data_IF_906651313500
#
_entry.id   IF_906651313500
#
_cell.length_a   1.000
_cell.length_b   1.000
_cell.length_c   1.000
_cell.angle_alpha   90.00
_cell.angle_beta   90.00
_cell.angle_gamma   90.00
#
_symmetry.space_group_name_H-M   'P 1'
#
loop_
_entity.id
_entity.type
_entity.pdbx_description
1 polymer ?
#
# COMPACT_ATOMS: atom_id res chain seq x y z
N UNK A 1 -48.83 -40.74 -35.39
CA UNK A 1 -47.30 -40.70 -34.95
C UNK A 1 -47.15 -39.32 -34.66
N UNK A 2 -47.68 -39.01 -33.45
CA UNK A 2 -47.38 -36.99 -32.74
C UNK A 2 -45.19 -37.15 -32.68
N UNK A 3 -44.96 -36.19 -33.09
CA UNK A 3 -43.67 -35.78 -32.70
C UNK A 3 -43.58 -34.64 -31.89
N UNK A 4 -43.44 -34.69 -30.79
CA UNK A 4 -42.88 -33.72 -29.73
C UNK A 4 -42.09 -33.21 -29.70
N UNK A 5 -41.90 -31.81 -29.96
CA UNK A 5 -40.51 -30.65 -30.50
C UNK A 5 -40.51 -30.23 -28.60
N UNK A 6 -39.37 -31.17 -27.87
CA UNK A 6 -38.82 -30.19 -26.83
C UNK A 6 -38.23 -29.13 -27.02
N UNK A 7 -38.67 -27.70 -26.47
CA UNK A 7 -38.06 -27.05 -26.34
C UNK A 7 -37.09 -26.65 -24.85
N UNK A 8 -36.15 -26.78 -24.97
CA UNK A 8 -34.92 -26.56 -24.10
C UNK A 8 -34.89 -24.96 -23.91
N UNK A 9 -36.07 -24.30 -23.08
CA UNK A 9 -34.80 -22.76 -22.99
C UNK A 9 -34.13 -23.28 -21.58
N UNK A 10 -32.88 -23.39 -22.53
CA UNK A 10 -31.57 -22.63 -21.51
C UNK A 10 -31.52 -21.41 -20.51
N UNK A 11 -32.12 -21.41 -19.67
CA UNK A 11 -31.62 -20.20 -18.72
C UNK A 11 -30.91 -20.29 -18.37
N UNK A 12 -29.91 -19.28 -18.55
CA UNK A 12 -28.69 -19.67 -17.83
C UNK A 12 -28.95 -19.14 -16.78
N UNK A 13 -28.05 -19.87 -15.23
CA UNK A 13 -28.16 -18.89 -14.42
C UNK A 13 -27.36 -17.64 -14.51
N UNK A 14 -27.45 -16.60 -14.04
CA UNK A 14 -26.92 -15.93 -14.13
C UNK A 14 -26.24 -16.18 -12.38
N UNK A 15 -25.29 -16.89 -12.23
CA UNK A 15 -24.67 -17.80 -10.76
C UNK A 15 -23.37 -16.87 -10.66
N UNK A 16 -23.17 -16.08 -9.63
CA UNK A 16 -22.16 -15.75 -8.76
C UNK A 16 -20.63 -15.29 -9.01
N UNK A 17 -20.71 -14.10 -8.90
CA UNK A 17 -18.95 -13.33 -8.53
C UNK A 17 -18.76 -14.05 -7.41
N UNK A 18 -17.63 -15.32 -7.40
CA UNK A 18 -17.65 -15.60 -6.39
C UNK A 18 -16.88 -14.91 -5.49
N UNK A 19 -17.99 -14.78 -4.44
CA UNK A 19 -17.62 -13.75 -3.25
C UNK A 19 -15.64 -13.69 -2.87
N UNK A 20 -15.07 -12.36 -3.26
CA UNK A 20 -13.45 -12.58 -2.76
C UNK A 20 -13.63 -13.22 -1.48
N UNK A 21 -12.68 -14.16 -0.83
CA UNK A 21 -12.34 -14.28 0.65
C UNK A 21 -11.46 -13.43 1.29
N UNK A 22 -11.69 -12.56 2.63
CA UNK A 22 -11.15 -12.03 3.15
C UNK A 22 -9.71 -12.24 3.07
N UNK A 23 -9.31 -13.36 3.73
CA UNK A 23 -7.56 -13.61 3.24
C UNK A 23 -6.89 -13.18 1.60
N UNK A 24 -8.24 -13.45 0.55
CA UNK A 24 -7.53 -12.66 -0.99
C UNK A 24 -7.92 -11.34 -0.71
N UNK A 25 -8.97 -10.32 -0.16
CA UNK A 25 -8.97 -9.22 0.01
C UNK A 25 -7.43 -8.43 0.72
N UNK A 26 -6.98 -8.86 2.05
CA UNK A 26 -5.96 -9.00 3.23
C UNK A 26 -4.81 -9.05 2.08
N UNK A 27 -4.37 -10.05 1.24
CA UNK A 27 -3.47 -10.64 0.35
C UNK A 27 -3.36 -9.12 -0.66
N UNK A 28 -4.49 -8.64 -1.43
CA UNK A 28 -4.69 -7.47 -2.26
C UNK A 28 -4.25 -6.38 -2.46
N UNK A 29 -4.91 -6.30 -0.75
CA UNK A 29 -4.80 -5.56 -0.26
C UNK A 29 -3.05 -4.76 0.34
N UNK A 30 -2.52 -5.52 1.03
CA UNK A 30 -1.11 -5.60 1.47
C UNK A 30 0.02 -5.36 0.40
N UNK A 31 -0.33 -6.15 -1.18
CA UNK A 31 0.25 -6.31 -2.19
C UNK A 31 0.41 -4.83 -2.96
N UNK A 32 -0.46 -4.11 -2.69
CA UNK A 32 -0.54 -2.93 -3.26
C UNK A 32 0.49 -1.68 -2.84
N UNK A 33 1.47 -1.02 -3.33
CA UNK A 33 2.53 0.02 -2.70
C UNK A 33 1.19 1.23 -2.51
N UNK A 34 1.83 1.82 -1.86
CA UNK A 34 1.52 3.54 -0.81
C UNK A 34 2.03 4.14 -0.16
N UNK A 35 3.68 4.71 -0.54
CA UNK A 35 4.02 5.02 0.44
C UNK A 35 3.70 6.59 0.80
N UNK A 36 3.96 7.47 1.48
CA UNK A 36 3.11 8.67 1.54
C UNK A 36 3.55 9.70 0.36
N UNK A 37 2.25 10.27 0.09
CA UNK A 37 2.42 10.98 -1.83
C UNK A 37 2.55 10.07 -2.80
N UNK A 38 2.56 9.41 -2.83
CA UNK A 38 2.20 7.85 -3.51
C UNK A 38 1.27 7.27 -3.34
N UNK A 39 -0.18 7.35 -3.38
CA UNK A 39 -1.22 6.53 -2.32
C UNK A 39 -2.17 6.73 -3.81
N UNK A 40 -2.15 6.71 -4.77
CA UNK A 40 -3.00 6.91 -6.04
C UNK A 40 -3.46 5.35 -6.16
N UNK A 41 -2.13 4.25 -6.36
CA UNK A 41 -2.85 2.94 -6.66
C UNK A 41 -3.41 2.81 -5.51
N UNK A 42 -3.32 2.69 -4.43
CA UNK A 42 -4.07 2.04 -3.30
C UNK A 42 -5.40 3.16 -3.27
N UNK A 43 -5.48 4.33 -4.12
CA UNK A 43 -6.76 4.98 -3.90
C UNK A 43 -7.52 4.97 -4.80
N UNK A 44 -7.08 4.20 -6.10
CA UNK A 44 -7.72 3.55 -6.95
C UNK A 44 -8.37 2.12 -6.99
N UNK A 45 -7.48 1.68 -5.83
CA UNK A 45 -8.19 0.29 -5.56
C UNK A 45 -9.25 0.16 -4.74
N UNK A 46 -9.27 1.22 -3.39
CA UNK A 46 -10.36 1.70 -2.42
C UNK A 46 -11.22 1.88 -3.25
N UNK A 47 -11.48 2.84 -4.22
CA UNK A 47 -12.31 3.57 -4.65
C UNK A 47 -13.01 2.45 -5.69
N UNK A 48 -12.56 1.30 -6.49
CA UNK A 48 -12.81 0.52 -7.06
C UNK A 48 -13.77 -0.23 -6.61
N UNK A 49 -13.38 -1.23 -5.18
CA UNK A 49 -13.83 -1.90 -4.21
C UNK A 49 -15.58 -1.28 -3.33
N UNK A 50 -14.62 -0.07 -3.11
CA UNK A 50 -15.74 0.56 -2.01
C UNK A 50 -17.37 0.89 -3.51
N UNK A 51 -16.79 1.26 -5.02
CA UNK A 51 -18.14 1.85 -5.74
C UNK A 51 -19.46 0.63 -5.74
N UNK A 52 -19.08 -0.47 -5.64
CA UNK A 52 -21.00 -1.31 -5.49
C UNK A 52 -21.60 -1.27 -4.52
N UNK A 53 -20.84 -0.77 -3.09
CA UNK A 53 -22.11 -0.49 -1.96
C UNK A 53 -21.97 0.98 -1.68
N UNK A 54 -21.23 1.96 -1.92
CA UNK A 54 -21.86 2.93 -2.00
C UNK A 54 -22.76 4.33 -3.06
N UNK A 55 -23.54 5.23 -2.29
CA UNK A 55 -24.64 6.18 -2.42
C UNK A 55 -23.85 6.72 -3.53
N UNK A 56 -22.92 7.89 -2.63
CA UNK A 56 -21.40 8.68 -3.33
C UNK A 56 -20.58 8.30 -3.19
N UNK A 57 -19.25 8.68 -4.16
CA UNK A 57 -17.71 8.87 -3.57
C UNK A 57 -17.41 10.04 -3.68
N UNK A 58 -16.57 10.33 -2.43
CA UNK A 58 -15.80 12.39 -3.03
C UNK A 58 -14.21 11.67 -2.40
N UNK A 59 -13.63 12.60 -2.84
CA UNK A 59 -12.29 13.45 -2.42
C UNK A 59 -12.13 14.81 -2.00
N UNK A 60 -11.25 14.61 -0.87
CA UNK A 60 -10.71 15.80 -0.14
C UNK A 60 -10.09 16.62 -0.90
N UNK A 61 -9.17 16.31 -2.19
CA UNK A 61 -8.83 17.24 -2.92
C UNK A 61 -7.15 16.80 -2.72
N UNK A 62 -6.39 16.05 -1.63
CA UNK A 62 -4.90 15.53 -1.46
C UNK A 62 -5.08 14.49 -1.86
N UNK A 63 -6.13 13.65 -1.76
CA UNK A 63 -5.99 11.87 -1.75
C UNK A 63 -6.66 10.82 -1.34
N UNK A 64 -7.74 11.37 -0.28
CA UNK A 64 -8.20 10.64 0.39
C UNK A 64 -10.05 10.05 -0.41
N UNK A 65 -10.54 9.43 -0.13
CA UNK A 65 -11.20 8.75 -0.71
C UNK A 65 -12.29 8.56 0.47
N UNK A 66 -13.84 9.27 0.10
CA UNK A 66 -14.91 8.96 1.57
C UNK A 66 -16.32 9.12 0.70
N UNK A 67 -16.25 7.42 0.78
CA UNK A 67 -17.67 6.87 0.30
C UNK A 67 -18.93 6.75 1.44
N UNK A 68 -19.89 7.30 0.81
CA UNK A 68 -21.31 7.33 1.95
C UNK A 68 -22.11 6.17 1.72
N UNK A 69 -22.80 5.46 2.63
CA UNK A 69 -24.04 4.75 2.56
C UNK A 69 -24.69 5.14 3.66
N UNK A 70 -26.36 5.19 3.14
CA UNK A 70 -27.33 5.91 3.94
C UNK A 70 -27.45 7.30 4.20
N UNK A 71 -28.66 7.93 3.82
CA UNK A 71 -29.19 9.11 3.65
C UNK A 71 -29.56 9.60 4.99
N UNK A 72 -29.88 9.32 6.13
CA UNK A 72 -30.84 9.66 7.18
C UNK A 72 -29.87 9.20 8.83
N UNK A 73 -30.36 9.63 9.71
CA UNK A 73 -30.16 10.17 10.93
C UNK A 73 -28.58 10.51 11.46
N UNK A 74 -27.48 10.05 12.10
CA UNK A 74 -27.02 10.61 12.47
C UNK A 74 -25.76 10.87 11.61
N UNK A 75 -24.66 11.14 11.26
CA UNK A 75 -23.48 10.91 10.72
C UNK A 75 -22.27 10.56 11.38
N UNK A 76 -21.80 9.43 10.51
CA UNK A 76 -20.82 8.65 11.74
C UNK A 76 -19.64 8.91 10.74
N UNK A 77 -18.42 8.74 10.75
CA UNK A 77 -17.07 8.86 10.22
C UNK A 77 -16.44 7.61 10.27
N UNK A 78 -15.83 6.11 9.86
CA UNK A 78 -14.79 5.44 9.92
C UNK A 78 -13.55 5.69 9.09
N UNK A 79 -12.72 5.62 9.40
CA UNK A 79 -11.44 6.30 8.70
C UNK A 79 -10.58 4.83 9.42
N UNK A 80 -9.65 4.74 8.14
CA UNK A 80 -8.35 4.10 7.92
C UNK A 80 -7.47 4.28 6.88
N UNK A 81 -5.95 4.53 6.90
CA UNK A 81 -5.38 5.11 6.19
C UNK A 81 -4.64 4.32 5.54
N UNK A 82 -4.87 4.44 3.89
CA UNK A 82 -3.61 3.88 2.56
C UNK A 82 -2.41 4.33 2.93
N UNK A 83 -1.57 4.99 3.46
CA UNK A 83 -0.49 4.75 3.38
C UNK A 83 -0.16 3.84 3.80
N UNK A 84 1.49 3.40 3.88
CA UNK A 84 2.42 2.37 4.60
C UNK A 84 3.61 3.49 4.70
N UNK A 85 4.39 2.95 5.66
CA UNK A 85 5.98 3.18 6.31
C UNK A 85 6.49 3.38 4.53
N UNK A 86 7.11 4.19 4.51
CA UNK A 86 8.04 3.94 2.61
C UNK A 86 9.34 4.96 2.85
N UNK A 87 9.65 5.15 1.50
CA UNK A 87 10.62 6.43 1.72
C UNK A 87 10.81 6.77 -0.11
N UNK A 88 11.51 7.98 -0.12
CA UNK A 88 11.41 8.64 -1.47
C UNK A 88 12.88 8.64 -1.93
N UNK A 89 13.29 8.48 -3.15
CA UNK A 89 14.60 9.06 -3.34
C UNK A 89 15.13 9.99 -3.36
N UNK A 90 16.43 10.25 -2.75
CA UNK A 90 17.10 11.89 -2.55
C UNK A 90 18.31 11.73 -3.59
N UNK A 91 18.61 11.11 -3.35
CA UNK A 91 20.32 11.53 -4.61
C UNK A 91 20.80 10.23 -4.83
N UNK A 92 21.01 10.28 -6.38
CA UNK A 92 22.18 9.12 -7.25
C UNK A 92 23.70 9.82 -7.20
N UNK A 93 24.12 8.90 -6.80
CA UNK A 93 25.65 8.95 -6.23
C UNK A 93 26.60 9.08 -6.98
N UNK A 94 27.73 9.52 -7.98
CA UNK A 94 28.30 9.09 -8.58
C UNK A 94 28.75 7.59 -9.09
N UNK A 95 29.11 6.86 -7.89
CA UNK A 95 29.25 5.06 -7.99
C UNK A 95 28.00 4.08 -7.97
N UNK A 96 26.93 5.06 -8.44
CA UNK A 96 25.35 4.21 -8.60
C UNK A 96 24.65 3.66 -7.51
N UNK A 97 25.31 3.86 -6.06
CA UNK A 97 24.73 3.87 -4.79
C UNK A 97 23.52 5.19 -4.66
N UNK A 98 22.37 4.97 -4.29
CA UNK A 98 21.39 5.78 -4.09
C UNK A 98 20.83 6.01 -2.68
N UNK A 99 20.80 7.25 -2.11
CA UNK A 99 20.17 7.82 -1.27
C UNK A 99 18.46 7.91 -1.05
N UNK A 100 17.99 7.33 -0.17
CA UNK A 100 16.84 7.99 -0.08
C UNK A 100 15.91 8.57 1.89
N UNK A 101 15.12 9.39 1.48
CA UNK A 101 14.69 9.86 2.62
C UNK A 101 13.10 9.04 3.22
N UNK A 102 13.11 8.85 4.28
CA UNK A 102 12.14 8.04 5.28
C UNK A 102 10.99 8.70 5.11
N UNK A 103 9.70 7.91 4.82
CA UNK A 103 8.41 8.17 4.78
C UNK A 103 7.93 7.79 6.56
N UNK A 104 7.27 8.27 7.19
CA UNK A 104 7.15 8.10 8.32
C UNK A 104 8.38 7.54 9.24
N UNK A 105 8.16 6.96 10.04
CA UNK A 105 8.94 6.65 11.81
C UNK A 105 9.82 5.00 11.24
N UNK A 106 10.13 4.96 10.92
CA UNK A 106 11.29 3.40 11.00
C UNK A 106 12.33 3.86 11.90
N UNK A 107 12.59 2.21 13.12
CA UNK A 107 13.26 1.67 13.20
C UNK A 107 14.55 2.12 12.64
N UNK A 108 15.79 2.24 13.15
CA UNK A 108 16.76 2.62 12.28
C UNK A 108 17.64 0.97 11.97
N UNK A 109 17.49 0.06 12.93
CA UNK A 109 17.96 -1.01 13.08
C UNK A 109 17.12 -2.20 12.62
N UNK A 110 15.96 -1.69 12.01
CA UNK A 110 14.80 -2.59 10.99
C UNK A 110 14.98 -2.81 9.30
N UNK A 111 16.30 -1.10 9.09
CA UNK A 111 16.67 -0.79 7.82
C UNK A 111 17.76 -1.98 6.78
N UNK A 112 18.53 -2.38 7.70
CA UNK A 112 19.59 -3.33 7.12
C UNK A 112 19.03 -4.35 6.14
N UNK A 113 19.71 -4.74 5.41
CA UNK A 113 19.15 -6.09 4.31
C UNK A 113 17.79 -6.14 4.15
N UNK A 114 17.06 -5.05 4.21
CA UNK A 114 16.20 -5.00 3.47
C UNK A 114 15.50 -4.67 2.70
N UNK A 115 14.82 -5.90 1.51
CA UNK A 115 13.95 -5.66 -0.36
C UNK A 115 13.43 -4.03 0.18
N UNK A 116 13.40 -3.57 -1.09
CA UNK A 116 12.81 -2.32 -1.74
C UNK A 116 12.26 -2.22 -2.31
N UNK A 117 11.06 -1.62 -3.36
CA UNK A 117 10.89 -1.42 -4.51
C UNK A 117 10.94 0.11 -4.80
N UNK A 118 11.48 0.37 -6.00
CA UNK A 118 11.59 1.74 -6.21
C UNK A 118 10.91 1.96 -7.89
N UNK A 119 9.62 3.13 -7.71
CA UNK A 119 8.73 2.83 -8.59
C UNK A 119 8.97 4.10 -9.88
N UNK A 120 9.90 4.05 -10.95
CA UNK A 120 10.51 4.77 -11.45
C UNK A 120 9.30 5.34 -12.69
N UNK A 121 9.53 6.11 -14.10
CA UNK A 121 9.41 6.39 -14.92
C UNK A 121 9.45 5.13 -15.98
N UNK A 122 10.03 4.38 -15.65
CA UNK A 122 9.76 3.11 -16.65
C UNK A 122 9.65 1.78 -16.14
N UNK A 123 9.24 1.97 -15.20
CA UNK A 123 9.03 0.88 -14.05
C UNK A 123 9.73 0.49 -12.87
N UNK A 124 8.90 -0.83 -12.01
CA UNK A 124 9.59 -0.85 -10.90
C UNK A 124 11.29 -1.43 -10.85
N UNK A 125 11.62 -1.07 -10.02
CA UNK A 125 13.56 -1.11 -9.86
C UNK A 125 13.31 -1.85 -8.42
N UNK A 126 13.99 -3.04 -7.93
CA UNK A 126 14.23 -3.35 -6.89
C UNK A 126 15.79 -3.30 -6.32
N UNK A 127 15.51 -2.93 -5.08
CA UNK A 127 16.69 -2.17 -4.20
C UNK A 127 16.82 -3.07 -3.01
N UNK A 128 18.12 -2.97 -2.52
CA UNK A 128 18.72 -3.27 -1.15
C UNK A 128 19.07 -2.34 -0.42
N UNK A 129 18.85 -2.83 0.60
CA UNK A 129 19.65 -1.51 1.49
C UNK A 129 20.44 -1.69 1.99
N UNK A 130 21.51 -1.93 1.64
CA UNK A 130 23.33 -1.94 1.48
C UNK A 130 23.37 -1.12 3.28
N UNK A 131 24.27 -1.72 3.75
CA UNK A 131 25.58 -1.00 4.45
C UNK A 131 27.02 -0.97 4.37
N UNK A 132 28.16 0.14 5.11
CA UNK A 132 29.39 -0.35 4.67
C UNK A 132 29.50 -1.15 5.80
N UNK A 133 30.58 -2.44 5.04
CA UNK A 133 30.62 -3.71 5.93
C UNK A 133 31.92 -3.32 7.81
N UNK A 134 31.01 -3.98 8.15
CA UNK A 134 31.37 -3.96 9.63
C UNK A 134 32.60 -4.41 9.70
N UNK A 135 33.76 -5.21 9.21
CA UNK A 135 34.51 -5.17 8.95
C UNK A 135 35.64 -4.06 8.76
N UNK A 136 34.99 -3.03 8.22
CA UNK A 136 35.98 -1.63 7.36
C UNK A 136 35.62 -0.79 7.86
N UNK A 137 34.46 -0.57 8.92
CA UNK A 137 33.76 0.66 9.50
C UNK A 137 34.92 0.57 10.28
N UNK A 138 35.09 2.24 11.16
CA UNK A 138 36.18 2.51 12.09
C UNK A 138 34.82 1.70 13.75
N UNK A 139 35.61 1.29 14.57
CA UNK A 139 35.18 0.22 15.52
C UNK A 139 35.12 1.63 16.96
N UNK A 140 33.96 2.53 16.94
CA UNK A 140 33.85 3.40 17.61
C UNK A 140 32.82 3.28 18.35
N UNK A 141 31.97 3.77 19.90
CA UNK A 141 30.99 3.18 20.75
C UNK A 141 29.63 3.55 19.94
N UNK A 142 29.50 4.35 19.21
CA UNK A 142 28.30 5.08 18.64
C UNK A 142 27.79 4.56 16.89
N UNK A 143 29.33 3.87 16.74
CA UNK A 143 29.02 2.94 15.49
C UNK A 143 28.41 1.47 15.44
N UNK A 144 27.59 1.14 16.93
CA UNK A 144 27.09 -0.39 17.25
C UNK A 144 25.38 0.09 16.26
N UNK A 145 24.50 1.31 16.03
CA UNK A 145 23.94 1.03 15.41
C UNK A 145 24.00 2.07 14.12
N UNK A 146 23.47 1.46 12.94
CA UNK A 146 23.30 2.10 12.11
C UNK A 146 22.78 3.24 11.84
N UNK A 147 23.63 3.90 11.66
CA UNK A 147 22.79 5.80 11.44
C UNK A 147 22.10 5.71 10.07
N UNK A 148 21.31 6.22 9.82
CA UNK A 148 20.50 6.80 8.98
C UNK A 148 21.19 7.31 7.51
N UNK A 149 22.18 7.93 8.18
CA UNK A 149 23.24 8.65 6.91
C UNK A 149 24.15 7.82 6.18
N UNK A 150 24.29 6.31 6.88
CA UNK A 150 24.54 5.34 6.46
C UNK A 150 24.06 4.43 5.69
N UNK A 151 22.75 4.14 5.37
CA UNK A 151 21.66 3.48 4.31
C UNK A 151 21.87 4.27 3.46
N UNK A 152 22.35 2.79 2.41
CA UNK A 152 22.01 3.37 0.92
C UNK A 152 21.64 2.11 0.25
N UNK A 153 20.32 2.43 -0.83
CA UNK A 153 19.97 1.65 -1.45
C UNK A 153 20.77 1.35 -2.79
N UNK A 154 21.51 -0.19 -3.00
CA UNK A 154 21.79 -0.75 -3.91
C UNK A 154 20.58 -1.54 -4.95
N UNK A 155 21.01 -0.84 -6.02
CA UNK A 155 20.29 -1.54 -7.37
C UNK A 155 20.79 -2.48 -8.18
N UNK A 156 22.26 -2.79 -8.28
CA UNK A 156 23.24 -3.18 -8.95
C UNK A 156 24.33 -1.85 -10.08
N UNK A 157 23.92 -0.90 -9.75
CA UNK A 157 24.28 0.55 -10.41
C UNK A 157 25.62 0.27 -9.92
N UNK A 158 27.20 0.35 -11.48
CA UNK A 158 28.16 1.20 -10.74
C UNK A 158 28.33 2.40 -10.97
N UNK A 159 27.55 3.68 -11.58
CA UNK A 159 27.26 4.68 -12.02
C UNK A 159 26.26 5.49 -12.05
N UNK A 160 26.33 6.55 -11.61
CA UNK A 160 24.82 7.36 -11.72
C UNK A 160 24.56 6.80 -13.17
N UNK A 161 25.21 7.31 -14.34
CA UNK A 161 23.97 7.38 -15.59
C UNK A 161 23.52 5.79 -15.46
N UNK A 162 24.08 4.74 -15.13
CA UNK A 162 23.32 3.32 -15.00
C UNK A 162 22.31 3.56 -14.46
N UNK A 163 22.12 3.93 -13.44
CA UNK A 163 21.06 4.01 -12.01
C UNK A 163 19.85 4.71 -12.91
N UNK A 164 20.52 6.15 -13.44
CA UNK A 164 19.71 6.92 -14.59
C UNK A 164 19.04 6.16 -15.21
N UNK A 165 19.55 5.25 -16.09
CA UNK A 165 19.59 4.53 -17.41
C UNK A 165 18.03 3.35 -16.77
N UNK A 166 17.98 3.42 -15.66
CA UNK A 166 16.78 2.48 -14.60
C UNK A 166 15.98 3.29 -14.74
N UNK A 167 15.22 4.45 -14.97
CA UNK A 167 14.50 5.56 -14.81
C UNK A 167 14.66 6.16 -13.29
N UNK A 168 15.53 5.97 -12.36
CA UNK A 168 15.65 6.38 -11.42
C UNK A 168 15.87 7.90 -10.93
N UNK A 169 15.10 8.56 -10.12
CA UNK A 169 15.22 10.01 -10.10
C UNK A 169 15.01 10.58 -8.54
N UNK A 170 15.58 11.53 -8.55
CA UNK A 170 14.97 12.32 -7.12
C UNK A 170 13.31 12.81 -6.94
N UNK A 171 12.76 12.27 -5.78
CA UNK A 171 11.24 12.24 -5.75
C UNK A 171 10.85 11.03 -6.19
N UNK A 172 11.72 9.82 -6.74
CA UNK A 172 10.09 8.75 -6.88
C UNK A 172 10.37 8.15 -5.84
N UNK A 173 9.53 6.93 -5.32
CA UNK A 173 8.45 6.67 -4.11
C UNK A 173 9.08 5.12 -3.87
N UNK A 174 9.46 5.21 -2.94
CA UNK A 174 10.21 3.37 -2.47
C UNK A 174 9.33 2.61 -1.35
N UNK A 175 9.02 1.79 -1.66
CA UNK A 175 8.08 0.90 -0.82
C UNK A 175 8.74 -0.25 -0.50
N UNK A 176 8.48 -0.61 0.99
CA UNK A 176 8.85 -2.13 1.34
C UNK A 176 8.69 -3.53 0.45
N UNK A 177 9.61 -4.44 0.43
CA UNK A 177 8.69 -5.78 -0.39
C UNK A 177 8.58 -6.63 0.84
N UNK A 178 7.85 -6.94 0.89
CA UNK A 178 7.17 -8.30 1.66
C UNK A 178 5.95 -9.02 1.17
N UNK A 179 6.08 -10.52 0.83
CA UNK A 179 5.53 -11.28 0.55
C UNK A 179 4.15 -11.47 1.59
N UNK A 180 3.23 -12.02 0.67
CA UNK A 180 1.95 -12.13 1.91
C UNK A 180 1.78 -13.41 1.90
N UNK A 181 2.40 -14.24 2.93
CA UNK A 181 2.33 -15.60 3.83
C UNK A 181 1.57 -15.52 4.49
N UNK A 182 1.15 -16.90 3.95
CA UNK A 182 -0.08 -17.87 5.44
C UNK A 182 0.53 -18.58 6.23
N UNK A 183 0.57 -17.52 7.70
CA UNK A 183 1.21 -18.65 8.93
C UNK A 183 0.37 -20.02 9.37
N UNK A 184 1.28 -20.63 10.27
CA UNK A 184 0.49 -22.13 10.71
C UNK A 184 -0.54 -21.07 11.59
N UNK A 185 -1.67 -21.62 12.40
CA UNK A 185 -2.67 -21.87 13.08
C UNK A 185 -3.47 -20.28 12.76
N UNK A 186 -3.94 -20.23 11.27
CA UNK A 186 -4.61 -18.78 10.95
C UNK A 186 -4.06 -17.60 11.12
N UNK A 187 -2.72 -18.07 10.94
CA UNK A 187 -2.05 -16.04 11.14
C UNK A 187 -1.42 -15.81 10.01
N UNK A 188 -1.13 -14.88 9.58
CA UNK A 188 -0.44 -13.79 8.00
C UNK A 188 0.58 -13.15 8.45
N UNK A 189 1.51 -13.14 7.42
CA UNK A 189 2.35 -12.02 7.49
C UNK A 189 2.13 -10.83 6.24
N UNK A 190 2.95 -9.75 6.07
CA UNK A 190 2.66 -9.19 4.74
C UNK A 190 3.07 -7.69 5.45
N UNK A 191 3.46 -6.58 4.80
CA UNK A 191 3.81 -5.58 4.60
C UNK A 191 2.27 -4.45 4.65
N UNK A 192 2.64 -3.50 5.62
CA UNK A 192 1.83 -2.81 5.74
C UNK A 192 0.12 -3.08 6.21
N UNK A 193 0.43 -3.70 7.92
CA UNK A 193 -0.62 -3.82 8.21
C UNK A 193 -1.59 -2.89 8.74
N UNK A 194 -0.55 -2.10 8.95
CA UNK A 194 -0.59 -0.51 9.45
C UNK A 194 -0.75 0.57 8.39
N UNK A 195 -1.79 0.66 7.94
CA UNK A 195 -3.81 0.15 8.26
C UNK A 195 -4.45 -0.16 7.39
N UNK A 196 -3.87 -1.28 6.54
CA UNK A 196 -4.69 -1.85 5.37
C UNK A 196 -5.54 -2.93 5.81
N UNK A 197 -5.17 -3.06 7.54
CA UNK A 197 -6.28 -3.82 8.49
C UNK A 197 -7.67 -3.39 8.69
N UNK A 198 -7.42 -1.84 8.63
CA UNK A 198 -8.60 -0.84 8.83
C UNK A 198 -9.13 -0.60 7.65
N UNK A 199 -8.49 -0.45 6.08
CA UNK A 199 -9.10 -0.62 5.14
C UNK A 199 -9.90 -1.44 4.66
N UNK A 200 -9.07 -2.76 5.01
CA UNK A 200 -9.81 -3.72 4.36
C UNK A 200 -11.49 -4.28 5.70
N UNK A 201 -11.27 -3.52 6.47
CA UNK A 201 -12.58 -3.45 7.44
C UNK A 201 -13.21 -2.48 7.06
N UNK A 202 -13.27 -1.34 6.24
CA UNK A 202 -13.66 -0.86 5.83
C UNK A 202 -15.12 -1.09 5.12
N UNK A 203 -14.32 -2.00 4.32
CA UNK A 203 -14.61 -2.81 2.63
C UNK A 203 -15.62 -3.87 3.16
N UNK A 204 -15.39 -4.24 3.68
CA UNK A 204 -16.04 -5.32 4.31
C UNK A 204 -17.33 -5.38 5.39
N UNK A 205 -17.24 -3.49 6.33
CA UNK A 205 -18.40 -3.10 7.01
C UNK A 205 -19.47 -2.48 5.55
N UNK A 206 -18.77 -2.15 4.86
CA UNK A 206 -19.79 -1.63 3.42
C UNK A 206 -20.48 -2.89 2.64
N UNK A 207 -20.01 -3.74 2.72
CA UNK A 207 -20.25 -5.15 1.97
C UNK A 207 -21.54 -5.46 2.68
N UNK A 208 -21.45 -5.45 4.30
CA UNK A 208 -21.87 -6.27 5.09
C UNK A 208 -23.70 -5.00 5.53
N UNK A 209 -23.50 -4.06 5.19
CA UNK A 209 -23.80 -3.00 5.93
C UNK A 209 -25.13 -2.48 4.79
N UNK A 210 -24.42 -3.07 3.43
CA UNK A 210 -25.39 -2.94 2.00
C UNK A 210 -26.33 -3.92 1.72
N UNK A 211 -26.61 -4.84 2.60
CA UNK A 211 -27.69 -5.44 3.02
C UNK A 211 -28.54 -5.86 4.43
N UNK A 212 -27.98 -4.40 4.93
CA UNK A 212 -29.01 -4.21 6.00
C UNK A 212 -29.34 -2.70 6.09
N UNK A 213 -30.24 -2.82 6.60
CA UNK A 213 -31.02 -0.83 7.07
C UNK A 213 -30.44 -1.09 8.35
N UNK A 214 -29.78 0.78 8.22
CA UNK A 214 -29.29 1.20 9.40
C UNK A 214 -29.86 2.33 9.96
N UNK A 215 -29.95 3.42 10.87
CA UNK A 215 -30.92 4.49 10.80
C UNK A 215 -29.65 5.83 10.73
N UNK A 216 -28.60 5.58 10.13
CA UNK A 216 -27.48 6.10 9.84
C UNK A 216 -26.66 6.52 8.23
N UNK A 217 -25.98 7.66 8.16
CA UNK A 217 -25.51 8.23 7.42
C UNK A 217 -23.79 7.65 8.23
N UNK A 218 -23.37 6.78 6.90
CA UNK A 218 -21.73 6.13 7.04
C UNK A 218 -21.15 7.09 6.19
N UNK A 219 -19.71 7.76 6.49
CA UNK A 219 -18.90 8.56 5.76
C UNK A 219 -17.99 7.46 6.17
N UNK A 220 -17.33 6.33 5.04
CA UNK A 220 -15.79 5.41 5.09
C UNK A 220 -14.94 6.34 4.71
N UNK A 221 -13.58 6.49 5.07
CA UNK A 221 -12.88 7.71 4.47
C UNK A 221 -11.61 6.70 4.86
N UNK A 222 -10.89 6.49 3.26
CA UNK A 222 -9.71 5.73 3.09
C UNK A 222 -8.78 7.35 3.31
N UNK A 223 -8.29 7.58 4.09
CA UNK A 223 -7.25 8.66 4.57
C UNK A 223 -5.88 8.55 3.75
N UNK A 224 -5.29 9.59 3.29
CA UNK A 224 -3.61 9.47 3.19
C UNK A 224 -2.71 10.73 4.33
N UNK A 225 -1.81 10.12 3.58
CA UNK A 225 -0.61 10.83 4.77
C UNK A 225 -0.59 11.03 6.56
N UNK A 226 -1.23 9.61 7.23
CA UNK A 226 -0.82 9.60 8.53
C UNK A 226 0.38 9.33 8.91
N UNK A 227 1.40 8.40 8.06
CA UNK A 227 2.28 8.27 8.67
C UNK A 227 3.50 9.04 7.79
N UNK A 228 3.13 10.64 7.62
CA UNK A 228 4.11 11.76 6.98
C UNK A 228 5.24 11.94 7.51
N UNK A 229 6.34 12.49 7.01
CA UNK A 229 7.87 12.70 7.64
C UNK A 229 7.62 13.48 9.26
N UNK A 230 8.19 13.45 9.92
CA UNK A 230 8.59 14.34 11.40
C UNK A 230 8.79 15.56 9.97
N UNK A 231 9.40 15.88 9.48
CA UNK A 231 9.92 17.26 8.60
C UNK A 231 8.90 17.54 7.64
N UNK A 232 7.71 16.70 7.29
CA UNK A 232 5.92 17.02 7.00
C UNK A 232 4.95 17.81 8.22
N UNK A 233 5.56 17.22 9.10
CA UNK A 233 4.64 17.36 10.54
C UNK A 233 4.44 18.68 11.21
N UNK A 234 5.69 19.58 10.05
CA UNK A 234 5.92 20.60 10.76
C UNK A 234 6.07 21.14 12.14
N UNK A 235 7.80 20.94 12.56
CA UNK A 235 8.57 21.26 13.39
C UNK A 235 8.85 22.72 13.12
#
# INVERSE_FOLDING_TARGET
MKKIVLVFLAALPTTLLAQESLTQLLKQITDVPSPPGYEEPMRKFMTEKMRPFAESIQYDGLGSVIARQGNTGPRIMIDAHMDELGGMIRHVRPDGFITMQMLGWWLPQALPDQRWMIYTSKGPVTALTALYDAHIAPHTAEDRQPQRQQLYLDVGARSASEASALGIEPGDPVAPVSDFVELPYGRYMAKAWDDRVGCAMILEAMRRLAKTAHPNQLFYAATIQEEGSEEMRGA
#
